data_IF_814845180975
#
_entry.id   IF_814845180975
#
_cell.length_a   1.000
_cell.length_b   1.000
_cell.length_c   1.000
_cell.angle_alpha   90.00
_cell.angle_beta   90.00
_cell.angle_gamma   90.00
#
_symmetry.space_group_name_H-M   'P 1'
#
loop_
_entity.id
_entity.type
_entity.pdbx_description
1 polymer ?
#
# COMPACT_ATOMS: atom_id res chain seq x y z
N UNK A 1 -16.16 -42.93 -17.30
CA UNK A 1 -16.01 -41.40 -17.68
C UNK A 1 -16.55 -40.96 -18.71
N UNK A 2 -18.09 -40.21 -18.67
CA UNK A 2 -18.40 -39.74 -19.37
C UNK A 2 -18.19 -38.59 -19.35
N UNK A 3 -18.22 -37.65 -20.72
CA UNK A 3 -17.74 -36.26 -20.89
C UNK A 3 -18.83 -35.41 -20.79
N UNK A 4 -20.04 -35.54 -19.78
CA UNK A 4 -20.62 -34.21 -19.19
C UNK A 4 -20.02 -33.44 -18.33
N UNK A 5 -19.20 -33.44 -17.53
CA UNK A 5 -18.51 -32.35 -16.31
C UNK A 5 -16.98 -31.63 -16.87
N UNK A 6 -17.32 -31.29 -18.12
CA UNK A 6 -15.95 -30.32 -17.96
C UNK A 6 -16.80 -28.79 -18.37
N UNK A 7 -16.91 -28.45 -16.88
CA UNK A 7 -17.20 -26.74 -17.11
C UNK A 7 -16.16 -26.18 -18.31
N UNK A 8 -16.77 -25.54 -19.52
CA UNK A 8 -15.60 -25.21 -20.78
C UNK A 8 -15.29 -24.02 -20.28
N UNK A 9 -13.69 -24.13 -19.96
CA UNK A 9 -13.03 -22.99 -19.91
C UNK A 9 -13.19 -21.82 -21.03
N UNK A 10 -13.89 -20.66 -20.66
CA UNK A 10 -14.31 -19.69 -21.63
C UNK A 10 -12.62 -18.89 -21.86
N UNK A 11 -11.89 -18.59 -22.91
CA UNK A 11 -11.10 -17.95 -23.62
C UNK A 11 -11.45 -16.92 -24.41
N UNK A 12 -11.20 -15.98 -24.07
CA UNK A 12 -11.46 -14.42 -25.06
C UNK A 12 -9.83 -14.46 -25.21
N UNK A 13 -9.68 -14.11 -26.46
CA UNK A 13 -8.03 -13.73 -26.90
C UNK A 13 -7.71 -13.18 -28.20
N UNK A 14 -6.55 -12.33 -27.94
CA UNK A 14 -6.12 -11.28 -29.15
C UNK A 14 -7.29 -10.26 -29.87
N UNK A 15 -6.10 -9.82 -30.59
CA UNK A 15 -6.65 -8.54 -30.84
C UNK A 15 -7.47 -7.07 -30.23
N UNK A 16 -7.70 -6.34 -30.71
CA UNK A 16 -8.19 -4.78 -30.48
C UNK A 16 -9.67 -4.71 -30.10
N UNK A 17 -10.19 -3.93 -28.79
CA UNK A 17 -11.61 -3.66 -28.81
C UNK A 17 -11.38 -2.22 -28.97
N UNK A 18 -12.00 -1.29 -29.04
CA UNK A 18 -12.03 0.11 -29.77
C UNK A 18 -13.40 0.50 -29.20
N UNK A 19 -13.63 1.54 -28.44
CA UNK A 19 -14.49 2.37 -28.08
C UNK A 19 -15.25 3.51 -29.60
N UNK A 20 -16.00 3.12 -29.61
CA UNK A 20 -16.57 3.78 -31.10
C UNK A 20 -16.83 5.62 -30.74
N UNK A 21 -16.93 6.55 -31.27
CA UNK A 21 -17.02 7.94 -30.91
C UNK A 21 -18.14 8.46 -29.84
N UNK A 22 -19.29 7.16 -30.34
CA UNK A 22 -20.70 7.49 -29.52
C UNK A 22 -19.96 7.07 -28.52
N UNK A 23 -19.69 5.83 -27.82
CA UNK A 23 -19.42 4.80 -26.99
C UNK A 23 -20.29 6.03 -25.59
N UNK A 24 -20.93 5.32 -24.61
CA UNK A 24 -21.20 5.97 -23.08
C UNK A 24 -20.09 6.37 -22.65
N UNK A 25 -19.91 7.09 -21.89
CA UNK A 25 -19.19 7.70 -21.18
C UNK A 25 -18.98 6.70 -19.69
N UNK A 26 -19.95 5.88 -18.89
CA UNK A 26 -19.84 5.26 -18.31
C UNK A 26 -20.30 3.61 -18.25
N UNK A 27 -19.90 3.17 -19.37
CA UNK A 27 -19.92 2.07 -19.99
C UNK A 27 -18.77 1.34 -19.70
N UNK A 28 -18.23 -0.13 -20.06
CA UNK A 28 -17.14 -0.83 -20.44
C UNK A 28 -17.64 -1.51 -21.53
N UNK A 29 -16.14 -1.60 -22.25
CA UNK A 29 -15.93 -2.36 -23.51
C UNK A 29 -16.56 -3.74 -23.67
N UNK A 30 -16.32 -4.43 -22.27
CA UNK A 30 -16.57 -5.99 -21.72
C UNK A 30 -17.73 -5.50 -20.72
N UNK A 31 -18.59 -5.99 -20.60
CA UNK A 31 -19.07 -6.38 -19.34
C UNK A 31 -19.09 -7.90 -18.78
N UNK A 32 -18.33 -8.38 -17.87
CA UNK A 32 -19.19 -9.71 -17.48
C UNK A 32 -20.36 -9.51 -16.12
N UNK A 33 -21.21 -9.06 -16.56
CA UNK A 33 -22.61 -8.93 -15.86
C UNK A 33 -23.68 -9.90 -15.79
N UNK A 34 -24.35 -10.62 -14.86
CA UNK A 34 -25.78 -11.14 -15.07
C UNK A 34 -26.84 -10.35 -15.10
N UNK A 35 -27.74 -10.40 -15.78
CA UNK A 35 -29.16 -9.41 -15.36
C UNK A 35 -29.68 -10.02 -13.94
N UNK A 36 -29.15 -11.08 -13.54
CA UNK A 36 -29.86 -11.39 -11.92
C UNK A 36 -28.66 -10.77 -10.82
N UNK A 37 -27.60 -10.54 -11.58
CA UNK A 37 -26.81 -9.41 -10.56
C UNK A 37 -27.55 -8.28 -9.62
N UNK A 38 -28.57 -7.63 -10.96
CA UNK A 38 -29.47 -6.30 -10.74
C UNK A 38 -30.63 -6.99 -9.27
N UNK A 39 -31.10 -8.42 -9.66
CA UNK A 39 -32.06 -8.40 -8.89
C UNK A 39 -32.05 -9.41 -7.54
N UNK A 40 -30.46 -9.81 -7.42
CA UNK A 40 -30.19 -10.53 -6.64
C UNK A 40 -30.57 -9.95 -4.76
N UNK A 41 -31.07 -10.23 -4.49
CA UNK A 41 -30.70 -10.26 -2.70
C UNK A 41 -29.53 -10.48 -2.03
N UNK A 42 -29.02 -9.54 -1.02
CA UNK A 42 -27.21 -9.35 -0.89
C UNK A 42 -26.95 -10.98 -0.47
N UNK A 43 -28.24 -11.43 -0.11
CA UNK A 43 -27.86 -12.70 0.61
C UNK A 43 -28.14 -13.72 -0.22
N UNK A 44 -28.38 -13.79 -1.63
CA UNK A 44 -28.47 -14.76 -2.52
C UNK A 44 -27.85 -14.82 -3.81
N UNK A 45 -26.65 -13.77 -3.51
CA UNK A 45 -26.07 -13.56 -4.32
C UNK A 45 -25.10 -15.41 -5.17
N UNK A 46 -25.33 -15.29 -6.10
CA UNK A 46 -24.13 -16.59 -6.51
C UNK A 46 -23.15 -15.77 -7.26
N UNK A 47 -22.26 -16.71 -7.83
CA UNK A 47 -21.28 -16.47 -8.65
C UNK A 47 -21.93 -16.87 -10.20
N UNK A 48 -22.35 -15.82 -11.37
CA UNK A 48 -22.76 -16.25 -12.36
C UNK A 48 -21.72 -16.53 -13.71
N UNK A 49 -20.42 -15.81 -13.43
CA UNK A 49 -19.91 -16.40 -14.41
C UNK A 49 -18.63 -16.55 -13.58
N UNK A 50 -17.90 -17.84 -14.19
CA UNK A 50 -16.76 -18.40 -13.90
C UNK A 50 -15.69 -19.24 -14.38
N UNK A 51 -14.41 -18.63 -14.20
CA UNK A 51 -13.77 -19.56 -14.99
C UNK A 51 -13.35 -19.19 -16.85
N UNK A 52 -13.42 -17.90 -17.00
CA UNK A 52 -13.38 -16.93 -17.73
C UNK A 52 -11.77 -16.03 -17.78
N UNK A 53 -11.05 -16.42 -19.12
CA UNK A 53 -9.88 -15.78 -19.39
C UNK A 53 -9.87 -14.05 -20.61
N UNK A 54 -9.34 -13.43 -20.46
CA UNK A 54 -9.38 -12.68 -21.16
C UNK A 54 -7.30 -12.44 -21.60
N UNK A 55 -7.20 -12.82 -22.87
CA UNK A 55 -5.73 -12.49 -22.96
C UNK A 55 -5.50 -12.08 -24.16
N UNK A 56 -3.89 -11.50 -24.31
CA UNK A 56 -3.88 -11.17 -25.07
C UNK A 56 -4.49 -9.97 -26.00
N UNK A 57 -5.27 -9.02 -25.45
CA UNK A 57 -6.63 -8.06 -26.30
C UNK A 57 -5.69 -6.68 -25.68
N UNK A 58 -5.93 -5.37 -26.65
CA UNK A 58 -5.80 -4.37 -26.19
C UNK A 58 -7.44 -3.62 -26.10
N UNK A 59 -7.59 -3.24 -24.75
CA UNK A 59 -8.82 -2.06 -25.40
C UNK A 59 -7.97 -0.97 -24.41
N UNK A 60 -8.95 -0.41 -26.10
CA UNK A 60 -9.06 1.08 -25.91
C UNK A 60 -10.22 1.76 -26.19
N UNK A 61 -10.53 2.58 -24.85
CA UNK A 61 -11.67 2.72 -24.68
C UNK A 61 -12.04 4.29 -25.10
N UNK A 62 -10.95 5.10 -25.76
CA UNK A 62 -11.17 6.49 -26.48
C UNK A 62 -11.52 7.62 -26.01
N UNK A 63 -10.75 7.12 -24.26
CA UNK A 63 -11.04 8.51 -23.55
C UNK A 63 -12.38 8.58 -22.58
N UNK A 64 -13.40 7.30 -23.23
CA UNK A 64 -14.75 7.42 -22.71
C UNK A 64 -14.96 5.79 -22.24
N UNK A 65 -15.50 5.84 -20.60
CA UNK A 65 -15.65 4.54 -20.19
C UNK A 65 -14.77 3.86 -19.93
N UNK A 66 -14.92 2.77 -19.42
CA UNK A 66 -13.88 1.79 -18.94
C UNK A 66 -13.87 0.43 -20.01
N UNK A 67 -12.58 -0.40 -19.67
CA UNK A 67 -11.86 -1.83 -20.44
C UNK A 67 -12.73 -2.92 -20.22
N UNK A 68 -13.38 -3.06 -18.54
CA UNK A 68 -13.10 -4.54 -18.47
C UNK A 68 -14.29 -4.28 -17.07
N UNK A 69 -15.25 -4.65 -16.75
CA UNK A 69 -16.03 -4.78 -15.56
C UNK A 69 -16.56 -6.44 -15.73
N UNK A 70 -16.06 -6.76 -14.44
CA UNK A 70 -16.44 -8.14 -13.98
C UNK A 70 -17.58 -7.90 -12.59
N UNK A 71 -19.13 -8.45 -12.45
CA UNK A 71 -19.44 -8.29 -11.54
C UNK A 71 -19.93 -9.96 -11.10
N UNK A 72 -20.01 -10.14 -9.82
CA UNK A 72 -20.39 -11.27 -9.23
C UNK A 72 -19.68 -12.59 -9.79
N UNK A 73 -18.91 -12.95 -10.43
CA UNK A 73 -18.05 -13.76 -10.69
C UNK A 73 -16.90 -14.00 -9.84
N UNK A 74 -16.48 -15.56 -10.03
CA UNK A 74 -15.10 -16.42 -9.69
C UNK A 74 -14.46 -16.59 -10.66
N UNK A 75 -12.82 -16.90 -10.35
CA UNK A 75 -11.84 -17.43 -11.00
C UNK A 75 -11.49 -16.82 -12.72
N UNK A 76 -11.82 -15.41 -12.29
CA UNK A 76 -11.49 -14.61 -13.84
C UNK A 76 -10.48 -14.32 -13.97
N UNK A 77 -9.51 -14.55 -15.04
CA UNK A 77 -8.22 -14.14 -15.20
C UNK A 77 -7.97 -13.13 -16.75
N UNK A 78 -7.44 -11.86 -16.60
CA UNK A 78 -6.98 -10.61 -17.22
C UNK A 78 -5.50 -11.11 -17.34
N UNK A 79 -4.91 -11.49 -18.87
CA UNK A 79 -3.99 -12.15 -18.85
C UNK A 79 -3.37 -11.18 -19.87
N UNK A 80 -2.14 -10.83 -19.85
CA UNK A 80 -1.01 -10.23 -21.17
C UNK A 80 -1.80 -9.19 -21.98
N UNK A 81 -2.91 -8.29 -21.07
CA UNK A 81 -3.84 -7.27 -21.76
C UNK A 81 -2.71 -6.07 -21.48
N UNK A 82 -3.56 -5.22 -22.61
CA UNK A 82 -2.92 -4.16 -22.66
C UNK A 82 -4.56 -2.88 -22.68
N UNK A 83 -4.75 -2.06 -21.34
CA UNK A 83 -5.43 -1.18 -21.19
C UNK A 83 -5.54 0.22 -21.29
N UNK A 84 -5.84 0.74 -22.17
CA UNK A 84 -5.46 2.61 -22.45
C UNK A 84 -7.06 3.46 -22.68
N UNK A 85 -6.42 4.65 -22.55
CA UNK A 85 -7.59 5.59 -22.91
C UNK A 85 -8.87 5.13 -22.30
N UNK A 86 -9.03 5.04 -20.95
CA UNK A 86 -10.24 4.64 -20.02
C UNK A 86 -10.72 6.24 -19.45
N UNK A 87 -11.41 6.51 -19.51
CA UNK A 87 -12.14 7.83 -19.15
C UNK A 87 -12.78 7.53 -17.37
N UNK A 88 -13.22 6.03 -16.85
CA UNK A 88 -13.28 5.88 -15.86
C UNK A 88 -12.09 4.66 -15.34
N UNK A 89 -12.22 3.54 -15.65
CA UNK A 89 -11.78 2.36 -15.08
C UNK A 89 -10.89 1.25 -16.17
N UNK A 90 -9.73 1.07 -15.85
CA UNK A 90 -9.25 -0.07 -17.23
C UNK A 90 -9.80 -0.92 -16.79
N UNK A 91 -9.72 -1.79 -15.08
CA UNK A 91 -10.71 -2.82 -14.93
C UNK A 91 -11.00 -2.63 -13.44
N UNK A 92 -12.58 -2.97 -13.56
CA UNK A 92 -13.14 -2.49 -11.96
C UNK A 92 -14.34 -4.06 -12.24
N UNK A 93 -13.82 -4.46 -10.60
CA UNK A 93 -14.24 -6.10 -10.27
C UNK A 93 -14.94 -5.34 -9.23
N UNK A 94 -16.38 -5.90 -9.51
CA UNK A 94 -17.83 -5.88 -8.25
C UNK A 94 -18.02 -6.71 -7.40
N UNK A 95 -17.90 -7.10 -6.08
CA UNK A 95 -18.04 -8.85 -5.96
C UNK A 95 -17.52 -9.66 -6.59
N UNK A 96 -18.15 -10.93 -6.03
CA UNK A 96 -16.79 -11.73 -6.42
C UNK A 96 -15.66 -12.43 -5.73
N UNK A 97 -15.24 -13.36 -6.39
CA UNK A 97 -13.90 -13.94 -5.82
C UNK A 97 -12.65 -13.78 -6.51
N UNK A 98 -11.35 -14.54 -6.68
CA UNK A 98 -10.66 -15.03 -7.32
C UNK A 98 -9.94 -14.26 -8.87
N UNK A 99 -10.34 -12.94 -9.00
CA UNK A 99 -10.20 -12.67 -10.12
C UNK A 99 -8.25 -12.24 -9.98
N UNK A 100 -7.66 -12.69 -11.04
CA UNK A 100 -6.31 -12.66 -11.07
C UNK A 100 -6.34 -11.68 -12.70
N UNK A 101 -5.45 -10.34 -12.54
CA UNK A 101 -4.51 -9.70 -13.20
C UNK A 101 -3.28 -10.03 -13.46
N UNK A 102 -2.54 -10.65 -14.51
CA UNK A 102 -1.09 -10.66 -14.47
C UNK A 102 -1.17 -10.20 -15.93
N UNK A 103 0.63 -10.00 -15.54
CA UNK A 103 1.30 -9.08 -17.10
C UNK A 103 0.87 -8.28 -18.21
N UNK A 104 -0.08 -7.89 -17.43
CA UNK A 104 -1.04 -6.35 -17.82
C UNK A 104 -0.42 -4.97 -17.65
N UNK A 105 -0.71 -4.21 -18.98
CA UNK A 105 -0.54 -3.08 -18.76
C UNK A 105 -1.61 -1.94 -19.08
N UNK A 106 -1.76 -1.05 -18.00
CA UNK A 106 -2.92 -0.07 -17.98
C UNK A 106 -2.45 1.28 -18.03
N UNK A 107 -2.76 2.41 -18.55
CA UNK A 107 -2.67 3.79 -18.65
C UNK A 107 -3.28 4.57 -19.29
N UNK A 108 -4.18 5.29 -18.81
CA UNK A 108 -5.30 6.42 -18.71
C UNK A 108 -4.48 7.49 -20.26
N UNK A 109 -3.37 7.53 -20.08
CA UNK A 109 -2.66 8.69 -21.21
C UNK A 109 -1.78 8.12 -21.81
N UNK A 110 -1.23 7.21 -22.42
CA UNK A 110 0.22 6.85 -23.39
C UNK A 110 1.30 7.38 -23.61
N UNK A 111 1.80 7.93 -22.38
CA UNK A 111 2.85 8.51 -22.18
C UNK A 111 4.07 7.80 -21.25
N UNK A 112 5.80 8.13 -20.86
CA UNK A 112 6.57 7.80 -19.97
C UNK A 112 6.69 8.80 -18.86
N UNK A 113 6.11 9.21 -18.74
CA UNK A 113 6.00 10.65 -17.86
C UNK A 113 7.10 11.79 -18.42
N UNK A 114 6.32 12.81 -17.50
CA UNK A 114 6.84 14.41 -17.84
C UNK A 114 5.77 15.11 -18.76
N UNK A 115 4.59 14.67 -18.97
CA UNK A 115 3.57 15.23 -19.52
C UNK A 115 2.97 16.37 -18.96
N UNK A 116 2.84 17.72 -19.74
CA UNK A 116 2.56 18.78 -19.11
C UNK A 116 0.94 18.82 -18.30
N UNK A 117 -0.38 17.57 -18.47
CA UNK A 117 -1.56 17.79 -18.20
C UNK A 117 -1.46 16.47 -17.46
N UNK A 118 -0.51 16.05 -16.83
CA UNK A 118 -0.19 14.51 -15.77
C UNK A 118 -1.47 15.30 -14.14
N UNK A 119 -1.64 16.77 -14.12
CA UNK A 119 -2.22 17.06 -13.27
C UNK A 119 -4.11 17.02 -13.39
N UNK A 120 -4.16 16.92 -14.63
CA UNK A 120 -5.48 15.98 -15.10
C UNK A 120 -5.89 14.79 -14.78
N UNK A 121 -4.82 14.02 -14.94
CA UNK A 121 -5.25 12.71 -14.98
C UNK A 121 -6.29 12.24 -13.73
N UNK A 122 -7.13 11.56 -14.45
CA UNK A 122 -8.42 11.23 -13.38
C UNK A 122 -9.06 9.76 -13.29
N UNK A 123 -8.34 8.98 -14.06
CA UNK A 123 -9.03 7.50 -14.59
C UNK A 123 -8.10 6.69 -13.51
N UNK A 124 -8.75 5.93 -13.08
CA UNK A 124 -8.38 4.52 -12.20
C UNK A 124 -7.52 3.09 -12.73
N UNK A 125 -6.79 2.95 -12.56
CA UNK A 125 -6.50 1.81 -13.55
C UNK A 125 -6.84 0.64 -13.26
N UNK A 126 -7.37 0.00 -11.87
CA UNK A 126 -7.71 -0.75 -11.47
C UNK A 126 -8.37 -0.97 -10.58
N UNK A 127 -9.55 -1.07 -10.28
CA UNK A 127 -10.70 -1.42 -8.96
C UNK A 127 -11.14 -2.05 -9.18
N UNK A 128 -11.03 -2.53 -7.06
CA UNK A 128 -11.00 -4.23 -6.75
C UNK A 128 -12.19 -4.41 -5.70
N UNK A 129 -13.31 -3.83 -5.83
CA UNK A 129 -14.14 -4.29 -5.13
C UNK A 129 -15.04 -5.25 -4.62
N UNK A 130 -13.71 -6.24 -4.74
CA UNK A 130 -14.51 -7.71 -4.03
C UNK A 130 -13.14 -8.38 -3.59
N UNK A 131 -13.20 -9.10 -3.00
CA UNK A 131 -12.40 -9.90 -1.94
C UNK A 131 -11.01 -11.13 -3.09
N UNK A 132 -10.28 -12.04 -2.05
CA UNK A 132 -9.29 -12.68 -2.56
C UNK A 132 -8.73 -12.64 -3.94
N UNK A 133 -8.38 -11.77 -4.48
CA UNK A 133 -8.11 -11.07 -6.14
C UNK A 133 -6.56 -11.02 -5.97
N UNK A 134 -5.74 -11.19 -6.88
CA UNK A 134 -4.49 -10.93 -7.01
C UNK A 134 -4.24 -10.35 -8.37
N UNK A 135 -3.54 -9.05 -8.18
CA UNK A 135 -2.65 -8.47 -9.22
C UNK A 135 -1.22 -8.96 -9.22
N UNK A 136 -0.63 -9.35 -10.63
CA UNK A 136 0.72 -9.64 -10.43
C UNK A 136 1.33 -9.10 -11.68
N UNK A 137 2.29 -8.56 -11.50
CA UNK A 137 3.27 -8.69 -12.44
C UNK A 137 2.53 -7.54 -13.49
N UNK A 138 1.70 -6.40 -12.99
CA UNK A 138 1.31 -5.43 -14.10
C UNK A 138 2.01 -4.38 -13.64
N UNK A 139 2.19 -3.12 -14.99
CA UNK A 139 2.42 -1.54 -15.08
C UNK A 139 1.52 -0.81 -15.25
N UNK A 140 1.03 -0.11 -14.69
CA UNK A 140 0.81 1.43 -14.90
C UNK A 140 0.78 2.75 -14.84
N UNK A 141 0.49 2.99 -15.72
CA UNK A 141 1.10 4.23 -15.89
C UNK A 141 0.34 5.44 -16.35
N UNK A 142 0.55 6.85 -15.91
CA UNK A 142 -0.24 8.09 -16.46
C UNK A 142 -2.02 7.85 -16.35
N UNK A 143 -2.17 7.48 -15.38
CA UNK A 143 -3.50 7.24 -14.32
C UNK A 143 -3.47 7.94 -13.38
N UNK A 144 -5.21 8.72 -12.81
CA UNK A 144 -5.13 9.14 -11.87
C UNK A 144 -4.83 8.42 -10.38
N UNK A 145 -5.50 7.46 -10.37
CA UNK A 145 -4.88 6.24 -9.50
C UNK A 145 -4.97 5.00 -10.41
N UNK A 146 -3.98 4.20 -9.70
CA UNK A 146 -3.11 3.19 -9.84
C UNK A 146 -4.19 1.99 -9.67
N UNK A 147 -4.30 1.51 -8.16
CA UNK A 147 -5.25 0.34 -7.94
C UNK A 147 -5.91 0.86 -6.34
N UNK A 148 -6.87 0.61 -6.71
CA UNK A 148 -8.08 1.12 -5.60
C UNK A 148 -8.61 -0.31 -5.10
N UNK A 149 -8.20 -0.84 -3.68
CA UNK A 149 -8.96 -1.88 -3.25
C UNK A 149 -9.47 -1.67 -2.09
N UNK A 150 -11.06 -2.32 -2.30
CA UNK A 150 -12.16 -1.72 -1.33
C UNK A 150 -12.93 -3.27 -0.83
N UNK A 151 -12.01 -4.74 -1.11
CA UNK A 151 -12.70 -5.76 -0.80
C UNK A 151 -11.38 -6.20 0.21
N UNK A 152 -11.74 -6.92 1.06
CA UNK A 152 -10.59 -8.29 2.09
C UNK A 152 -9.64 -9.16 1.35
N UNK A 153 -8.50 -9.41 1.74
CA UNK A 153 -7.88 -10.44 1.61
C UNK A 153 -7.30 -10.26 0.11
N UNK A 154 -6.42 -9.48 -0.56
CA UNK A 154 -6.55 -9.17 -1.73
C UNK A 154 -4.90 -9.01 -1.80
N UNK A 155 -3.77 -9.29 -2.32
CA UNK A 155 -2.56 -9.44 -2.96
C UNK A 155 -2.18 -8.75 -4.35
N UNK A 156 -1.31 -7.90 -3.48
CA UNK A 156 -0.55 -7.67 -4.91
C UNK A 156 1.17 -7.26 -4.86
N UNK A 157 1.59 -7.81 -6.17
CA UNK A 157 2.90 -8.28 -6.36
C UNK A 157 3.49 -8.06 -7.90
N UNK A 158 4.70 -7.46 -7.69
CA UNK A 158 4.92 -6.84 -9.05
C UNK A 158 4.69 -5.62 -9.91
N UNK A 159 3.81 -5.24 -8.80
CA UNK A 159 3.40 -4.21 -9.77
C UNK A 159 3.88 -3.09 -9.53
N UNK A 160 4.52 -1.85 -10.88
CA UNK A 160 4.60 -0.91 -10.90
C UNK A 160 3.82 0.17 -11.07
N UNK A 161 3.75 1.32 -10.61
CA UNK A 161 2.56 2.45 -11.02
C UNK A 161 3.91 3.22 -10.86
N UNK A 162 3.76 4.22 -11.96
CA UNK A 162 4.12 5.19 -12.33
C UNK A 162 3.23 6.02 -13.19
N UNK A 163 2.20 5.79 -12.53
CA UNK A 163 0.99 6.96 -12.66
C UNK A 163 1.13 8.71 -12.07
N UNK A 164 0.06 8.92 -12.01
CA UNK A 164 0.39 10.45 -11.73
C UNK A 164 0.82 10.76 -9.94
N UNK A 165 1.56 11.86 -10.14
CA UNK A 165 2.55 11.68 -8.66
C UNK A 165 1.85 12.00 -7.97
N UNK A 166 2.20 11.82 -6.74
CA UNK A 166 1.84 12.18 -5.57
C UNK A 166 1.79 13.98 -5.18
N UNK A 167 2.88 14.45 -5.76
CA UNK A 167 2.64 16.12 -5.76
C UNK A 167 2.10 16.44 -6.62
N UNK A 168 0.64 15.85 -7.59
CA UNK A 168 -0.33 16.19 -8.46
C UNK A 168 -1.54 15.70 -7.68
N UNK A 169 -1.55 14.91 -6.66
CA UNK A 169 -2.63 14.27 -5.95
C UNK A 169 -2.57 13.14 -6.59
N UNK A 170 -1.59 12.39 -6.98
CA UNK A 170 -2.14 10.79 -7.73
C UNK A 170 -1.77 9.58 -6.70
N UNK A 171 -2.22 8.53 -6.26
CA UNK A 171 -2.13 7.53 -5.59
C UNK A 171 -1.83 6.32 -6.63
N UNK A 172 -0.75 5.40 -6.18
CA UNK A 172 -0.34 4.17 -6.64
C UNK A 172 -0.88 2.93 -6.21
N UNK A 173 -0.97 2.82 -4.69
CA UNK A 173 -2.11 2.21 -4.40
C UNK A 173 -3.13 2.63 -3.15
N UNK A 174 -4.71 2.19 -3.08
CA UNK A 174 -5.47 3.18 -2.70
C UNK A 174 -6.02 1.80 -1.68
N UNK A 175 -5.75 1.41 -0.51
CA UNK A 175 -6.68 0.91 0.47
C UNK A 175 -7.24 1.55 0.87
N UNK A 176 -8.68 1.12 0.31
CA UNK A 176 -9.94 2.06 1.01
C UNK A 176 -11.10 1.35 1.59
N UNK A 177 -10.67 0.89 2.61
CA UNK A 177 -11.10 -0.47 3.83
C UNK A 177 -10.95 0.12 4.82
N UNK A 178 -11.52 0.88 5.21
CA UNK A 178 -11.39 1.12 7.30
C UNK A 178 -11.72 0.05 7.97
N UNK A 179 -10.90 -0.37 8.88
CA UNK A 179 -10.32 -1.29 9.83
C UNK A 179 -10.83 -2.82 9.64
N UNK A 180 -10.83 -3.19 8.11
CA UNK A 180 -10.96 -4.26 7.48
C UNK A 180 -10.26 -5.17 6.27
N UNK A 181 -9.23 -4.35 6.50
CA UNK A 181 -8.08 -4.54 5.23
C UNK A 181 -7.45 -5.80 4.80
N UNK A 182 -7.05 -6.71 5.77
CA UNK A 182 -6.42 -7.96 5.11
C UNK A 182 -5.65 -7.78 3.79
N UNK A 183 -4.68 -7.18 3.52
CA UNK A 183 -4.20 -6.81 2.57
C UNK A 183 -2.88 -6.79 2.20
N UNK A 184 -2.05 -7.41 1.39
CA UNK A 184 -0.65 -7.91 1.41
C UNK A 184 -0.15 -7.04 -0.05
N UNK A 185 0.64 -6.11 0.44
CA UNK A 185 1.55 -5.21 -1.22
C UNK A 185 2.96 -6.01 -0.84
N UNK A 186 3.35 -6.93 -1.82
CA UNK A 186 4.79 -7.02 -1.53
C UNK A 186 5.11 -7.19 -3.10
N UNK A 187 7.08 -6.98 -3.32
CA UNK A 187 7.56 -6.42 -4.65
C UNK A 187 7.21 -5.28 -5.19
N UNK A 188 6.41 -4.65 -5.04
CA UNK A 188 6.03 -3.43 -5.81
C UNK A 188 7.23 -2.54 -5.93
N UNK A 189 7.26 -1.71 -6.97
CA UNK A 189 7.63 -0.32 -7.72
C UNK A 189 6.83 1.01 -7.49
N UNK A 190 6.94 1.72 -6.78
CA UNK A 190 5.99 3.01 -6.57
C UNK A 190 6.92 3.74 -7.10
N UNK A 191 6.77 4.59 -8.15
CA UNK A 191 7.51 5.92 -8.99
C UNK A 191 7.23 7.22 -9.06
N UNK A 192 7.50 7.65 -8.09
CA UNK A 192 6.75 9.10 -7.75
C UNK A 192 5.52 9.02 -7.34
N UNK A 193 4.75 8.06 -6.84
CA UNK A 193 3.40 8.03 -6.49
C UNK A 193 3.55 6.87 -5.41
N UNK A 194 2.49 7.01 -4.61
CA UNK A 194 2.89 6.48 -3.03
C UNK A 194 1.70 5.54 -2.61
N UNK A 195 1.28 5.00 -1.46
CA UNK A 195 0.45 4.07 -1.12
C UNK A 195 -0.33 4.85 0.05
N UNK A 196 -1.49 4.66 -0.09
CA UNK A 196 -2.61 5.17 0.65
C UNK A 196 -3.37 3.94 1.91
N UNK A 197 -3.18 4.23 2.88
CA UNK A 197 -3.93 3.01 3.71
C UNK A 197 -4.87 3.94 4.72
N UNK A 198 -6.12 3.43 4.42
CA UNK A 198 -7.20 3.96 5.54
C UNK A 198 -7.57 3.36 6.64
N UNK A 199 -7.60 3.77 8.01
CA UNK A 199 -7.14 2.51 9.27
C UNK A 199 -7.19 1.28 8.98
N UNK A 200 -5.32 0.71 9.12
CA UNK A 200 -5.47 -0.45 8.23
C UNK A 200 -5.11 -1.43 9.76
N UNK A 201 -6.29 -2.30 8.93
CA UNK A 201 -6.40 -3.75 10.09
C UNK A 201 -5.75 -4.90 9.16
N UNK A 202 -4.44 -5.24 9.80
CA UNK A 202 -3.52 -6.71 8.77
C UNK A 202 -3.60 -6.65 7.92
N UNK A 203 -2.67 -5.39 7.06
CA UNK A 203 -1.91 -5.32 6.28
C UNK A 203 -0.60 -4.77 5.91
N UNK A 204 0.39 -5.80 5.21
CA UNK A 204 1.70 -6.21 4.67
C UNK A 204 1.66 -5.44 4.04
N UNK A 205 2.86 -4.37 3.62
CA UNK A 205 3.74 -3.38 2.68
C UNK A 205 5.18 -4.03 2.84
N UNK A 206 5.87 -4.93 1.90
CA UNK A 206 7.21 -5.35 2.47
C UNK A 206 8.02 -5.31 1.04
N UNK A 207 9.56 -5.40 0.98
CA UNK A 207 10.04 -5.68 -0.40
C UNK A 207 9.88 -4.62 -1.39
N UNK A 208 9.20 -3.31 -1.27
CA UNK A 208 8.41 -2.51 -2.08
C UNK A 208 9.60 -1.41 -2.68
N UNK A 209 9.75 -0.54 -3.73
CA UNK A 209 11.10 0.10 -3.84
C UNK A 209 9.75 1.42 -4.01
N UNK A 210 10.49 2.73 -3.31
CA UNK A 210 9.40 3.94 -3.34
C UNK A 210 10.63 5.07 -3.86
N UNK A 211 10.13 5.59 -4.90
CA UNK A 211 11.36 6.69 -5.65
C UNK A 211 10.49 7.81 -5.53
N UNK A 212 11.50 8.65 -5.42
CA UNK A 212 10.42 10.18 -5.92
C UNK A 212 9.89 10.83 -4.91
N UNK A 213 10.39 10.37 -3.65
CA UNK A 213 9.74 11.02 -2.68
C UNK A 213 7.96 10.43 -2.74
N UNK A 214 8.29 9.30 -3.22
CA UNK A 214 6.57 8.01 -2.92
C UNK A 214 7.37 7.80 -1.52
N UNK A 215 5.38 7.57 -0.49
CA UNK A 215 5.39 7.08 0.79
C UNK A 215 4.23 6.53 0.96
N UNK A 216 4.26 5.94 2.38
CA UNK A 216 3.05 5.51 2.79
C UNK A 216 2.37 6.52 3.47
N UNK A 217 1.05 6.63 2.90
CA UNK A 217 0.11 7.65 4.19
C UNK A 217 -0.89 6.77 4.94
N UNK A 218 -1.14 6.92 6.27
CA UNK A 218 -1.76 6.57 7.17
C UNK A 218 -2.94 6.89 6.98
N UNK A 219 -4.31 6.80 6.78
CA UNK A 219 -5.17 8.16 6.95
C UNK A 219 -5.99 7.32 8.01
N UNK A 220 -6.35 8.30 9.28
CA UNK A 220 -7.56 8.09 9.80
C UNK A 220 -8.53 8.09 9.28
N UNK A 221 -9.51 7.12 9.50
CA UNK A 221 -11.35 7.82 9.01
C UNK A 221 -11.85 7.27 10.95
N UNK A 222 -11.71 6.11 10.82
CA UNK A 222 -12.47 5.54 12.30
C UNK A 222 -11.32 6.11 13.63
N UNK A 223 -10.07 6.38 12.79
CA UNK A 223 -8.70 6.20 14.32
C UNK A 223 -8.70 4.49 14.68
N UNK A 224 -8.57 3.59 13.85
CA UNK A 224 -8.01 2.43 13.94
C UNK A 224 -6.73 2.21 13.31
N UNK A 225 -5.69 1.15 13.50
CA UNK A 225 -4.36 0.55 12.81
C UNK A 225 -4.26 -0.77 13.99
N UNK A 226 -4.82 -1.16 13.14
CA UNK A 226 -4.12 -3.10 14.01
C UNK A 226 -3.26 -4.01 12.92
N UNK A 227 -2.17 -4.41 13.21
CA UNK A 227 -1.37 -5.56 12.52
C UNK A 227 -1.06 -4.80 11.71
N UNK A 228 -0.52 -3.72 11.24
CA UNK A 228 0.20 -3.30 10.07
C UNK A 228 1.77 -3.48 10.43
N UNK A 229 2.18 -3.82 9.25
CA UNK A 229 3.32 -4.42 8.89
C UNK A 229 3.89 -3.85 7.40
N UNK A 230 5.03 -2.55 7.82
CA UNK A 230 5.76 -1.62 6.57
C UNK A 230 7.53 -1.80 6.69
N UNK A 231 7.79 -2.90 6.19
CA UNK A 231 9.03 -3.92 6.42
C UNK A 231 9.92 -3.86 5.20
N UNK A 232 11.35 -4.03 5.42
CA UNK A 232 12.10 -4.40 4.17
C UNK A 232 11.43 -3.56 2.93
N UNK A 233 11.53 -2.54 2.85
CA UNK A 233 11.25 -1.41 1.68
C UNK A 233 12.70 -0.66 1.75
N UNK A 234 12.55 -0.39 0.11
CA UNK A 234 13.70 0.58 -0.05
C UNK A 234 13.32 2.45 -0.46
N UNK A 235 13.18 2.95 0.24
CA UNK A 235 12.54 4.92 -0.09
C UNK A 235 14.15 5.54 -0.56
N UNK A 236 13.81 5.80 -1.93
CA UNK A 236 14.67 6.94 -2.21
C UNK A 236 14.08 8.29 -2.47
N UNK A 237 14.40 9.55 -2.27
CA UNK A 237 13.76 10.84 -2.43
C UNK A 237 14.48 12.06 -2.51
N UNK A 238 14.28 13.00 -2.78
CA UNK A 238 15.04 14.55 -3.56
C UNK A 238 15.52 15.12 -2.00
N UNK A 239 16.01 14.88 -0.89
CA UNK A 239 16.12 15.57 0.49
C UNK A 239 15.69 16.81 1.01
N UNK A 240 14.23 16.63 0.60
CA UNK A 240 13.21 17.28 0.93
C UNK A 240 12.43 17.19 2.55
N UNK A 241 12.87 16.34 3.22
CA UNK A 241 12.53 15.70 4.47
C UNK A 241 11.58 14.98 4.60
N UNK A 242 10.63 14.62 3.58
CA UNK A 242 9.22 13.75 3.07
C UNK A 242 9.39 12.80 3.70
N UNK A 243 8.37 12.56 4.73
CA UNK A 243 8.44 11.18 5.62
C UNK A 243 8.42 10.23 4.85
N UNK A 244 8.97 8.53 4.96
CA UNK A 244 8.81 7.53 4.26
C UNK A 244 7.35 6.55 4.95
N UNK A 245 6.95 6.96 5.62
CA UNK A 245 5.94 7.07 6.70
C UNK A 245 5.31 8.53 6.82
N UNK A 246 3.56 8.69 6.70
CA UNK A 246 3.00 10.00 7.39
C UNK A 246 2.19 9.37 7.89
N UNK A 247 1.51 10.07 8.87
CA UNK A 247 0.22 9.91 9.45
C UNK A 247 -0.90 11.15 9.04
N UNK A 248 -2.26 11.08 8.92
CA UNK A 248 -2.73 11.84 8.40
C UNK A 248 -3.97 11.60 9.45
N UNK A 249 -4.52 12.78 10.36
CA UNK A 249 -5.83 12.38 11.17
C UNK A 249 -4.98 11.90 12.27
N UNK A 250 -6.02 11.56 13.58
CA UNK A 250 -5.31 10.62 14.71
C UNK A 250 -5.76 9.26 14.72
N UNK A 251 -5.62 8.20 15.14
CA UNK A 251 -5.74 6.79 15.65
C UNK A 251 -5.48 6.58 17.04
N UNK A 252 -6.94 6.44 17.36
CA UNK A 252 -7.48 6.43 18.68
C UNK A 252 -6.90 4.84 19.49
N UNK A 253 -7.27 3.85 18.56
CA UNK A 253 -6.67 2.75 18.22
C UNK A 253 -5.71 1.99 17.73
N UNK A 254 -4.33 2.02 18.52
CA UNK A 254 -3.07 1.76 17.66
C UNK A 254 -2.62 0.39 18.19
N UNK A 255 -2.66 -0.73 17.65
CA UNK A 255 -2.37 -2.19 17.98
C UNK A 255 -1.23 -2.65 17.19
N UNK A 256 -0.30 -3.49 17.42
CA UNK A 256 0.24 -4.38 16.50
C UNK A 256 0.99 -3.76 15.38
N UNK A 257 1.61 -2.34 15.38
CA UNK A 257 2.08 -1.63 14.15
C UNK A 257 4.11 -1.79 14.11
N UNK A 258 4.18 -2.45 13.11
CA UNK A 258 5.42 -2.57 12.83
C UNK A 258 5.99 -1.70 11.93
N UNK A 259 6.55 -0.56 12.01
CA UNK A 259 7.40 -0.67 10.85
C UNK A 259 8.69 -0.15 11.18
N UNK A 260 9.63 -1.10 10.51
CA UNK A 260 11.38 -0.87 10.62
C UNK A 260 11.78 -2.26 9.54
N UNK A 261 13.17 -1.75 9.50
CA UNK A 261 14.10 -2.43 8.96
C UNK A 261 13.92 -1.64 6.82
N UNK A 262 13.41 -0.45 7.34
CA UNK A 262 13.52 0.05 5.87
C UNK A 262 15.06 1.11 5.18
N UNK A 263 15.53 0.54 4.47
CA UNK A 263 16.68 1.08 3.48
C UNK A 263 16.28 2.85 3.18
N UNK A 264 16.64 4.17 3.65
CA UNK A 264 15.84 5.51 3.21
C UNK A 264 17.20 5.96 2.90
N UNK A 265 17.01 7.11 1.92
CA UNK A 265 17.89 7.82 1.01
C UNK A 265 17.06 8.64 0.95
N UNK A 266 17.59 9.89 1.09
CA UNK A 266 17.28 11.13 1.11
C UNK A 266 15.66 12.01 1.85
N UNK A 267 15.33 11.02 2.64
CA UNK A 267 14.07 11.19 3.50
C UNK A 267 14.17 10.87 4.60
N UNK A 268 13.00 11.57 5.28
CA UNK A 268 12.64 11.41 6.64
C UNK A 268 12.22 9.71 6.87
N UNK A 269 13.09 9.11 8.41
CA UNK A 269 13.30 7.63 8.01
C UNK A 269 11.46 7.84 9.98
N UNK A 270 11.04 7.04 9.36
CA UNK A 270 9.90 7.04 10.36
C UNK A 270 10.15 5.20 10.82
N UNK A 271 10.20 4.70 11.80
CA UNK A 271 9.86 3.77 12.28
C UNK A 271 9.04 3.29 14.09
N UNK A 272 8.46 2.29 14.11
CA UNK A 272 7.49 1.71 15.14
C UNK A 272 8.80 1.35 16.52
N UNK A 273 10.67 1.42 15.92
CA UNK A 273 11.48 0.49 16.37
C UNK A 273 12.62 1.91 16.67
N UNK A 274 13.13 1.80 17.48
CA UNK A 274 14.20 2.72 17.07
C UNK A 274 15.56 2.08 18.42
N UNK A 275 17.17 2.34 17.64
CA UNK A 275 17.86 2.63 17.98
C UNK A 275 18.84 3.70 18.58
N UNK A 276 18.95 4.33 19.80
CA UNK A 276 20.21 5.48 19.37
C UNK A 276 21.06 4.94 20.66
N UNK A 277 22.59 6.22 20.68
CA UNK A 277 23.63 5.94 21.64
C UNK A 277 24.04 7.18 22.27
N UNK A 278 23.47 7.55 23.26
CA UNK A 278 24.29 9.01 23.74
C UNK A 278 25.43 8.88 24.67
N UNK A 279 26.44 9.74 24.22
CA UNK A 279 27.79 9.71 24.73
C UNK A 279 28.39 11.10 25.71
N UNK A 280 28.93 10.60 26.92
CA UNK A 280 29.25 11.96 27.62
C UNK A 280 29.48 11.77 28.62
N UNK A 281 30.19 12.23 29.14
CA UNK A 281 30.76 12.70 31.04
C UNK A 281 29.31 13.48 31.58
N UNK A 282 28.20 12.41 32.02
CA UNK A 282 27.07 12.74 32.18
C UNK A 282 26.64 11.33 34.22
N UNK A 283 26.11 12.20 34.36
CA UNK A 283 25.09 11.49 34.84
C UNK A 283 23.56 11.22 34.83
N UNK A 284 23.29 11.69 33.47
CA UNK A 284 22.27 11.76 32.72
C UNK A 284 21.80 11.76 31.53
N UNK A 285 21.38 10.70 30.45
CA UNK A 285 21.53 10.67 29.44
C UNK A 285 20.23 10.83 28.50
N UNK A 286 19.74 11.44 27.47
CA UNK A 286 18.71 11.52 27.45
C UNK A 286 18.46 11.49 25.98
N UNK A 287 18.23 9.93 25.28
CA UNK A 287 17.99 9.10 23.90
C UNK A 287 16.22 10.33 23.56
N UNK A 288 16.47 11.40 22.45
CA UNK A 288 15.29 11.19 22.06
C UNK A 288 15.04 10.86 20.70
N UNK A 289 14.04 9.92 20.53
CA UNK A 289 13.17 9.09 19.46
C UNK A 289 12.38 10.37 19.03
N UNK A 290 11.82 11.68 19.55
CA UNK A 290 10.84 11.85 18.10
C UNK A 290 11.01 12.30 16.90
N UNK A 291 12.44 12.18 16.15
CA UNK A 291 12.59 12.42 14.99
C UNK A 291 12.42 11.26 14.46
N UNK A 292 12.65 9.77 15.07
CA UNK A 292 12.04 8.71 14.16
C UNK A 292 11.24 7.74 14.14
N UNK A 293 10.49 7.80 15.65
CA UNK A 293 8.84 7.23 15.92
C UNK A 293 7.99 7.65 15.79
N UNK A 294 7.22 6.88 15.23
CA UNK A 294 5.70 7.08 14.14
C UNK A 294 5.25 8.26 15.05
N UNK A 295 4.27 7.48 16.03
CA UNK A 295 3.33 7.84 16.71
C UNK A 295 4.33 8.55 18.64
N UNK A 296 3.27 9.72 18.84
CA UNK A 296 3.68 10.52 19.82
C UNK A 296 3.26 9.35 21.23
N UNK A 297 4.43 9.61 22.13
CA UNK A 297 4.61 9.37 23.12
C UNK A 297 4.01 8.00 23.73
N UNK A 298 4.04 6.59 22.62
CA UNK A 298 4.23 5.44 22.95
C UNK A 298 5.07 4.25 22.57
N UNK A 299 5.87 4.85 23.61
CA UNK A 299 7.09 3.89 24.05
C UNK A 299 6.48 2.68 24.66
N UNK A 300 6.85 1.39 24.75
CA UNK A 300 6.03 -0.18 25.27
C UNK A 300 6.92 -0.84 25.96
N UNK A 301 8.68 -0.56 25.12
CA UNK A 301 9.31 -1.50 25.82
C UNK A 301 10.68 -0.49 25.62
N UNK A 302 11.59 -0.67 26.61
CA UNK A 302 13.10 -0.20 26.13
C UNK A 302 13.93 -1.22 26.91
N UNK A 303 14.96 -1.26 26.33
CA UNK A 303 16.07 -2.05 26.35
C UNK A 303 17.49 -1.17 26.28
N UNK A 304 18.60 -0.77 27.26
CA UNK A 304 19.25 -0.18 27.30
C UNK A 304 20.87 -1.02 27.86
N UNK A 305 22.17 -0.45 27.61
CA UNK A 305 23.04 -0.65 27.70
C UNK A 305 24.09 0.25 28.25
N UNK A 306 24.64 0.26 29.44
CA UNK A 306 25.31 1.42 29.98
C UNK A 306 26.86 1.05 30.10
N UNK A 307 28.16 1.49 29.49
CA UNK A 307 29.51 1.69 29.16
C UNK A 307 29.75 2.60 29.86
N UNK A 308 30.50 2.19 30.58
CA UNK A 308 31.93 3.28 31.61
C UNK A 308 33.37 3.04 31.25
N UNK A 309 34.10 4.36 30.58
CA UNK A 309 35.53 4.40 30.33
C UNK A 309 36.31 3.96 32.01
N UNK A 310 37.34 3.39 31.85
CA UNK A 310 38.11 3.25 32.52
C UNK A 310 37.92 2.18 33.26
N UNK A 311 38.55 2.13 34.54
CA UNK A 311 38.77 0.78 36.02
C UNK A 311 37.79 1.55 36.98
N UNK A 312 36.73 2.25 36.63
CA UNK A 312 35.79 2.13 37.37
C UNK A 312 34.47 1.75 37.85
N UNK A 313 33.92 1.15 38.98
CA UNK A 313 32.90 0.46 39.19
C UNK A 313 31.27 0.68 38.62
N UNK A 314 30.58 0.42 37.77
CA UNK A 314 29.59 0.51 37.55
C UNK A 314 28.95 1.26 38.64
N UNK A 315 28.06 2.57 37.88
CA UNK A 315 26.95 3.07 38.94
C UNK A 315 26.07 2.83 38.94
N UNK A 316 25.07 2.89 40.30
CA UNK A 316 23.56 2.63 40.19
C UNK A 316 22.98 3.42 39.03
N UNK A 317 22.14 3.28 38.35
CA UNK A 317 21.58 3.26 36.90
C UNK A 317 20.39 2.76 36.93
N UNK A 318 19.35 3.77 36.44
CA UNK A 318 18.25 2.88 35.65
C UNK A 318 17.39 4.05 34.89
N UNK A 319 16.41 3.33 33.99
CA UNK A 319 15.35 4.39 33.42
C UNK A 319 14.50 5.26 34.09
N UNK A 320 14.80 6.33 34.07
CA UNK A 320 13.84 6.83 35.20
C UNK A 320 12.45 7.89 34.56
N UNK A 321 12.37 8.28 33.22
CA UNK A 321 11.16 8.70 32.15
C UNK A 321 11.38 8.03 30.96
N UNK A 322 10.30 7.95 30.25
CA UNK A 322 10.05 7.42 28.61
C UNK A 322 9.00 8.19 27.78
N UNK A 323 8.98 9.63 28.65
CA UNK A 323 7.40 10.80 27.83
C UNK A 323 8.26 11.43 27.29
N UNK A 324 7.56 11.69 26.31
CA UNK A 324 7.31 12.63 24.96
C UNK A 324 8.28 11.83 23.87
N UNK A 325 8.26 10.85 23.77
CA UNK A 325 9.60 10.15 22.79
C UNK A 325 10.94 9.81 23.17
N UNK A 326 10.57 9.90 24.63
CA UNK A 326 12.38 10.67 25.41
C UNK A 326 12.82 9.44 26.56
N UNK A 327 13.84 8.55 26.27
CA UNK A 327 14.49 7.55 27.43
C UNK A 327 15.04 8.46 28.23
N UNK A 328 15.22 8.46 29.42
CA UNK A 328 16.19 9.53 30.38
C UNK A 328 16.25 8.14 30.80
N UNK A 329 17.92 8.14 30.98
CA UNK A 329 18.95 6.97 32.09
C UNK A 329 19.35 7.53 32.94
N UNK A 330 19.62 7.77 34.02
CA UNK A 330 20.04 8.46 35.11
C UNK A 330 21.08 7.64 35.74
N UNK A 331 22.25 7.98 36.68
CA UNK A 331 22.91 7.36 37.04
C UNK A 331 23.78 8.00 38.61
N UNK A 332 24.06 7.18 39.60
CA UNK A 332 23.60 7.98 40.65
C UNK A 332 24.91 8.69 41.36
N UNK A 333 26.01 8.96 40.12
CA UNK A 333 27.51 10.03 40.08
C UNK A 333 27.44 10.00 38.73
N UNK A 334 28.30 11.17 38.13
CA UNK A 334 29.46 11.36 36.77
C UNK A 334 29.97 10.31 36.42
N UNK A 335 30.08 9.45 35.57
CA UNK A 335 30.61 8.84 35.14
C UNK A 335 31.33 9.25 33.78
N UNK A 336 32.03 9.03 33.26
CA UNK A 336 32.63 9.09 31.34
C UNK A 336 32.44 7.52 30.72
N UNK A 337 31.34 7.98 29.79
CA UNK A 337 30.77 6.66 29.19
C UNK A 337 29.67 7.35 28.11
N UNK A 338 28.46 6.10 28.21
CA UNK A 338 27.72 6.60 27.22
C UNK A 338 26.64 5.36 27.62
N UNK A 339 25.40 5.78 26.59
CA UNK A 339 24.12 4.60 26.88
C UNK A 339 23.46 4.20 25.81
N UNK A 340 23.42 3.14 25.28
CA UNK A 340 22.55 2.87 23.90
C UNK A 340 21.18 2.38 24.30
N UNK A 341 20.77 3.05 23.75
CA UNK A 341 19.07 2.50 24.09
C UNK A 341 18.33 2.34 22.95
N UNK A 342 17.22 1.09 23.28
CA UNK A 342 16.63 0.70 22.06
C UNK A 342 15.40 0.54 22.51
N UNK A 343 14.42 0.95 21.89
CA UNK A 343 12.79 0.98 22.08
C UNK A 343 11.69 0.12 20.99
N UNK A 344 10.36 0.37 21.30
CA UNK A 344 9.15 -0.18 20.60
C UNK A 344 8.09 0.77 20.81
N UNK A 345 7.49 0.41 19.92
CA UNK A 345 5.99 1.16 20.15
C UNK A 345 4.61 0.34 20.33
N UNK A 346 5.29 -1.29 20.24
CA UNK A 346 4.24 -2.17 19.65
C UNK A 346 4.00 -3.63 20.33
N UNK A 347 4.56 -3.33 21.61
CA UNK A 347 4.98 -4.87 22.36
C UNK A 347 3.84 -5.45 22.95
N UNK A 348 3.59 -6.92 22.85
CA UNK A 348 2.50 -7.97 22.53
C UNK A 348 1.76 -7.99 23.79
#
# INVERSE_FOLDING_TARGET
MSSSDLKSLIQIRGGTLRAADKFPTDGYLIELHSPSSDKADKKKRGFYYEDITFRDILFDSGFRGGGLLVIDSARIRVDNCFFIHFGTEGIHVKSGHETFVSSTFLGQHVNIGGDPDEKSFSGTAINLASNDNAVTDVVIFSAGTGIILSGQANILTGVHCYNKATAFGGVGIYVKLPGYSQTRIDNCYLDYTGIVLEDPVQVHVTNAFFLGDANVVLKSVKGVISGLTIVDNMFSGSSNAKAVVEVQGTFNQVDQVVIDRNNVRGMSVKSTTAKLTVVGKADKWVADFSPILLFPDRIKNVQYSLYVNGKKSIPLHAVTSTSNNKVVVEADRVVDGGVSVSVDQYSK
#
